data_IF_185462130776
#
_entry.id   IF_185462130776
#
_cell.length_a   1.000
_cell.length_b   1.000
_cell.length_c   1.000
_cell.angle_alpha   90.00
_cell.angle_beta   90.00
_cell.angle_gamma   90.00
#
_symmetry.space_group_name_H-M   'P 1'
#
loop_
_entity.id
_entity.type
_entity.pdbx_description
1 polymer ?
#
# COMPACT_ATOMS: atom_id res chain seq x y z
N UNK A 1 12.75 -2.79 21.04
CA UNK A 1 12.21 -1.47 21.42
C UNK A 1 10.88 -1.59 22.09
N UNK A 2 10.45 -2.19 23.49
CA UNK A 2 9.39 -2.74 23.75
C UNK A 2 9.00 -1.03 24.43
N UNK A 3 9.35 -0.49 25.19
CA UNK A 3 9.65 0.97 25.70
C UNK A 3 8.90 1.98 24.64
N UNK A 4 10.22 2.24 22.93
CA UNK A 4 9.26 3.09 22.50
C UNK A 4 8.12 2.77 21.36
N UNK A 5 7.84 1.36 21.31
CA UNK A 5 6.53 0.86 20.79
C UNK A 5 5.23 1.14 21.54
N UNK A 6 5.66 0.64 23.03
CA UNK A 6 4.43 1.42 24.01
C UNK A 6 4.48 3.02 24.26
N UNK A 7 5.54 3.62 23.99
CA UNK A 7 5.19 5.26 23.88
C UNK A 7 4.28 5.94 22.34
N UNK A 8 4.86 4.94 21.41
CA UNK A 8 4.21 4.80 19.90
C UNK A 8 2.88 5.19 20.09
N UNK A 9 2.55 3.69 20.38
CA UNK A 9 0.78 3.29 20.81
C UNK A 9 0.05 4.30 21.53
N UNK A 10 0.43 5.14 22.61
CA UNK A 10 -0.29 6.24 22.99
C UNK A 10 -0.50 7.20 22.65
N UNK A 11 0.75 7.58 21.71
CA UNK A 11 1.31 8.67 20.98
C UNK A 11 -0.31 9.14 19.93
N UNK A 12 -0.89 7.62 19.05
CA UNK A 12 -1.46 7.46 17.96
C UNK A 12 -2.69 6.69 18.57
N UNK A 13 -2.58 6.87 19.36
CA UNK A 13 -4.51 5.85 20.19
C UNK A 13 -4.36 4.73 19.79
N UNK A 14 -3.46 4.10 19.61
CA UNK A 14 -2.99 2.41 19.28
C UNK A 14 -3.60 1.56 20.79
N UNK A 15 -4.75 0.91 20.69
CA UNK A 15 -5.02 0.22 21.60
C UNK A 15 -4.36 -1.35 21.33
N UNK A 16 -5.44 -1.74 20.24
CA UNK A 16 -4.80 -3.17 19.73
C UNK A 16 -4.47 -2.97 18.13
N UNK A 17 -2.96 -3.20 18.03
CA UNK A 17 -2.18 -2.93 16.84
C UNK A 17 -2.86 -3.54 15.54
N UNK A 18 -3.68 -5.17 15.81
CA UNK A 18 -3.71 -5.74 15.08
C UNK A 18 -5.16 -5.18 14.16
N UNK A 19 -5.46 -4.61 14.88
CA UNK A 19 -7.16 -4.31 14.78
C UNK A 19 -6.61 -3.19 13.98
N UNK A 20 -6.26 -2.13 14.63
CA UNK A 20 -5.44 -0.91 13.92
C UNK A 20 -5.27 -0.83 12.46
N UNK A 21 -4.53 -1.88 12.13
CA UNK A 21 -3.92 -2.40 11.19
C UNK A 21 -4.61 -2.68 9.36
N UNK A 22 -5.47 -3.77 10.61
CA UNK A 22 -6.69 -4.30 9.62
C UNK A 22 -7.61 -3.44 9.50
N UNK A 23 -8.28 -1.90 10.05
CA UNK A 23 -9.00 -0.77 9.91
C UNK A 23 -8.55 0.14 8.85
N UNK A 24 -7.41 -0.05 9.00
CA UNK A 24 -6.22 1.06 7.83
C UNK A 24 -6.68 0.11 6.61
N UNK A 25 -6.18 -1.15 6.95
CA UNK A 25 -6.67 -1.82 4.82
C UNK A 25 -7.76 -1.81 4.58
N UNK A 26 -8.75 -1.89 5.58
CA UNK A 26 -10.05 -1.55 4.86
C UNK A 26 -10.82 -0.01 4.24
N UNK A 27 -9.82 0.63 5.57
CA UNK A 27 -9.92 2.31 4.85
C UNK A 27 -9.34 2.54 3.25
N UNK A 28 -8.26 2.18 3.38
CA UNK A 28 -7.84 2.12 2.10
C UNK A 28 -8.76 1.46 0.64
N UNK A 29 -8.91 -0.05 1.06
CA UNK A 29 -9.57 -0.25 -0.28
C UNK A 29 -11.19 0.21 -0.12
N UNK A 30 -11.83 0.65 0.85
CA UNK A 30 -12.62 1.67 0.49
C UNK A 30 -12.32 2.59 0.06
N UNK A 31 -11.54 3.70 0.11
CA UNK A 31 -11.09 4.50 -0.69
C UNK A 31 -11.02 4.30 -2.28
N UNK A 32 -10.34 2.71 -2.20
CA UNK A 32 -10.66 2.60 -4.02
C UNK A 32 -11.87 2.42 -4.04
N UNK A 33 -12.44 1.80 -3.46
CA UNK A 33 -13.79 0.77 -3.82
C UNK A 33 -13.84 0.18 -5.50
N UNK A 34 -14.63 -0.68 -4.90
CA UNK A 34 -15.27 -1.76 -6.03
C UNK A 34 -15.08 -1.82 -7.70
N UNK A 35 -14.86 -0.62 -8.35
CA UNK A 35 -14.59 -0.34 -9.84
C UNK A 35 -13.48 -0.19 -10.24
N UNK A 36 -12.64 0.10 -9.38
CA UNK A 36 -11.18 0.69 -9.76
C UNK A 36 -10.00 -0.61 -9.18
N UNK A 37 -9.28 -0.74 -10.05
CA UNK A 37 -7.84 -1.04 -9.78
C UNK A 37 -6.80 -1.26 -8.71
N UNK A 38 -6.55 0.55 -8.57
CA UNK A 38 -5.91 1.66 -7.95
C UNK A 38 -6.61 2.50 -7.53
N UNK A 39 -5.89 3.13 -6.66
CA UNK A 39 -6.66 4.65 -5.96
C UNK A 39 -6.78 5.32 -7.43
N UNK A 40 -5.52 5.90 -8.12
CA UNK A 40 -5.47 6.45 -9.25
C UNK A 40 -6.18 5.58 -10.27
N UNK A 41 -7.18 5.02 -10.33
CA UNK A 41 -8.08 4.06 -11.35
C UNK A 41 -7.44 3.02 -12.05
N UNK A 42 -7.47 3.13 -13.53
CA UNK A 42 -6.73 2.16 -14.21
C UNK A 42 -5.32 1.72 -13.89
N UNK A 43 -4.80 2.88 -13.25
CA UNK A 43 -3.10 2.77 -13.29
C UNK A 43 -2.96 3.55 -12.06
N UNK A 44 -1.75 3.45 -11.11
CA UNK A 44 -1.16 3.86 -9.85
C UNK A 44 -1.21 5.24 -10.41
N UNK A 45 -1.22 5.79 -9.13
CA UNK A 45 -1.00 7.28 -8.82
C UNK A 45 0.12 7.57 -7.47
N UNK A 46 0.75 8.53 -7.19
CA UNK A 46 1.61 8.67 -6.05
C UNK A 46 0.94 8.35 -5.10
N UNK A 47 -0.32 8.17 -4.55
CA UNK A 47 -0.88 7.75 -2.88
C UNK A 47 -0.87 5.79 -3.19
N UNK A 48 -0.91 5.29 -4.41
CA UNK A 48 -1.10 3.72 -4.46
C UNK A 48 0.63 4.19 -4.41
N UNK A 49 1.41 4.50 -4.67
CA UNK A 49 3.16 4.64 -4.64
C UNK A 49 3.61 4.62 -3.10
N UNK A 50 3.08 5.52 -2.53
CA UNK A 50 3.42 5.66 -1.49
C UNK A 50 2.39 4.44 -0.05
N UNK A 51 1.81 3.91 -0.39
CA UNK A 51 1.14 2.78 0.42
C UNK A 51 1.77 1.91 0.27
N UNK A 52 1.98 1.75 -1.06
CA UNK A 52 2.63 0.19 -1.67
C UNK A 52 4.41 0.25 -1.10
N UNK A 53 5.24 1.61 -1.52
CA UNK A 53 6.14 1.89 -0.39
C UNK A 53 6.16 1.07 0.85
N UNK A 54 5.18 1.66 1.88
CA UNK A 54 5.35 1.97 2.83
C UNK A 54 4.50 0.35 3.02
N UNK A 55 4.22 -0.54 2.80
CA UNK A 55 3.31 -1.62 2.97
C UNK A 55 4.47 -2.80 3.10
N UNK A 56 5.83 -2.42 2.02
CA UNK A 56 6.66 -3.35 1.38
C UNK A 56 8.09 -3.08 2.49
N UNK A 57 8.14 -2.21 3.90
CA UNK A 57 8.83 -1.73 4.46
C UNK A 57 8.70 -2.78 5.52
N UNK A 58 7.27 -3.30 5.66
CA UNK A 58 6.89 -4.49 6.76
C UNK A 58 6.21 -5.68 6.40
N UNK A 59 6.14 -6.07 5.15
CA UNK A 59 5.59 -6.91 4.35
C UNK A 59 6.49 -8.62 4.89
N UNK A 60 7.31 -8.88 5.65
CA UNK A 60 7.90 -9.87 5.91
C UNK A 60 7.53 -9.92 7.50
N UNK A 61 6.61 -9.07 8.01
CA UNK A 61 6.53 -9.13 9.21
C UNK A 61 4.97 -9.78 9.59
N UNK A 62 5.13 -10.67 10.57
CA UNK A 62 4.12 -11.76 11.20
C UNK A 62 2.90 -11.17 11.30
N UNK A 63 2.83 -9.12 11.64
CA UNK A 63 1.77 -8.40 11.65
C UNK A 63 1.09 -8.65 10.60
N UNK A 64 2.05 -8.45 9.31
CA UNK A 64 1.17 -8.49 7.62
C UNK A 64 0.83 -10.18 7.48
N UNK A 65 1.53 -10.91 7.77
CA UNK A 65 1.20 -12.00 6.93
C UNK A 65 -0.09 -12.93 7.10
N UNK A 66 -0.57 -11.90 8.95
CA UNK A 66 -1.83 -12.28 9.83
C UNK A 66 -2.90 -11.38 8.74
N UNK A 67 -2.56 -10.38 8.18
CA UNK A 67 -3.74 -9.89 7.92
C UNK A 67 -3.99 -9.17 6.03
N UNK A 68 -2.90 -9.63 5.37
CA UNK A 68 -2.79 -9.40 3.98
C UNK A 68 -3.00 -11.39 3.74
N UNK A 69 -3.85 -11.77 3.91
CA UNK A 69 -4.28 -13.13 3.10
C UNK A 69 -4.32 -12.93 1.91
N UNK A 70 -4.02 -14.80 1.06
CA UNK A 70 -4.10 -14.55 -0.22
C UNK A 70 -5.56 -14.61 -0.19
N UNK A 71 -5.70 -13.56 -1.42
CA UNK A 71 -7.22 -13.65 -1.55
C UNK A 71 -7.92 -12.34 -1.33
N UNK A 72 -7.43 -12.09 -0.48
CA UNK A 72 -8.34 -10.93 0.32
C UNK A 72 -7.76 -9.46 -0.85
N UNK A 73 -9.32 -8.42 -0.66
CA UNK A 73 -8.82 -6.93 -1.05
C UNK A 73 -7.92 -6.89 -1.55
N UNK A 74 -6.97 -6.16 -0.05
CA UNK A 74 -5.62 -5.84 0.28
C UNK A 74 -4.25 -6.56 -0.80
N UNK A 75 -4.38 -8.24 -0.18
CA UNK A 75 -3.49 -8.82 -0.89
C UNK A 75 -3.58 -9.00 -2.61
N UNK A 76 -4.45 -8.48 -2.99
CA UNK A 76 -4.75 -8.49 -4.67
C UNK A 76 -4.54 -6.89 -5.10
N UNK A 77 -5.13 -6.25 -4.14
CA UNK A 77 -4.27 -4.59 -4.47
C UNK A 77 -2.69 -4.79 -4.33
N UNK A 78 -1.95 -5.43 -3.16
CA UNK A 78 -0.98 -5.28 -3.00
C UNK A 78 0.17 -5.85 -4.33
N UNK A 79 -0.36 -7.54 -4.57
CA UNK A 79 0.30 -7.88 -5.51
C UNK A 79 0.15 -7.62 -6.91
N UNK A 80 -1.07 -6.84 -7.41
CA UNK A 80 -1.17 -5.90 -8.57
C UNK A 80 0.59 -4.74 -8.33
N UNK A 81 0.39 -4.31 -7.34
CA UNK A 81 1.17 -3.13 -6.99
C UNK A 81 2.57 -3.30 -7.14
N UNK A 82 2.89 -5.03 -6.83
CA UNK A 82 4.01 -5.52 -7.02
C UNK A 82 4.34 -5.45 -8.57
N UNK A 83 3.71 -6.45 -9.08
CA UNK A 83 3.56 -6.80 -10.58
C UNK A 83 3.79 -5.20 -11.13
N UNK A 84 2.80 -4.29 -11.17
CA UNK A 84 2.82 -2.80 -11.69
C UNK A 84 4.65 -2.34 -11.31
N UNK A 85 5.26 -2.64 -10.56
CA UNK A 85 6.25 -1.68 -10.31
C UNK A 85 7.78 -2.79 -10.72
N UNK A 86 7.10 -4.17 -10.31
CA UNK A 86 8.60 -4.80 -10.81
C UNK A 86 8.30 -4.78 -12.51
N UNK A 87 7.42 -4.76 -13.64
CA UNK A 87 7.09 -4.71 -14.55
C UNK A 87 8.04 -3.13 -15.08
N UNK A 88 8.05 -2.05 -14.65
CA UNK A 88 8.65 -0.84 -14.66
C UNK A 88 7.18 -0.19 -15.62
N UNK A 89 6.54 0.07 -15.43
CA UNK A 89 5.07 0.28 -16.39
C UNK A 89 4.66 1.78 -16.25
N UNK A 90 5.46 2.92 -15.19
CA UNK A 90 5.30 4.13 -15.15
C UNK A 90 6.62 4.71 -16.16
N UNK A 91 7.60 3.10 -16.98
CA UNK A 91 8.39 3.94 -17.64
C UNK A 91 8.55 5.02 -18.87
N UNK A 92 7.04 4.61 -19.52
CA UNK A 92 6.54 5.18 -20.51
C UNK A 92 6.06 7.14 -20.38
N UNK A 93 5.97 7.07 -19.05
CA UNK A 93 6.17 8.56 -18.67
C UNK A 93 7.49 8.99 -18.63
N UNK A 94 8.41 8.59 -18.86
CA UNK A 94 9.96 8.93 -19.03
C UNK A 94 10.74 9.57 -20.09
N UNK A 95 9.58 8.56 -21.48
CA UNK A 95 9.83 8.55 -22.36
C UNK A 95 9.07 9.37 -23.17
N UNK A 96 7.76 9.87 -23.00
CA UNK A 96 7.13 11.29 -23.34
C UNK A 96 7.77 12.29 -22.92
N UNK A 97 8.28 12.78 -21.64
CA UNK A 97 8.82 13.56 -21.22
C UNK A 97 10.23 13.82 -21.98
N UNK A 98 11.00 12.90 -22.49
CA UNK A 98 12.47 13.02 -23.34
C UNK A 98 12.26 13.63 -25.02
N UNK A 99 10.98 13.84 -25.21
CA UNK A 99 10.26 13.68 -26.59
C UNK A 99 9.50 15.34 -26.73
N UNK A 100 9.20 15.69 -25.19
CA UNK A 100 8.68 16.79 -24.99
C UNK A 100 9.87 18.04 -24.97
N UNK A 101 10.88 17.52 -23.78
CA UNK A 101 11.81 18.60 -23.92
C UNK A 101 12.78 18.61 -25.17
N UNK A 102 12.07 18.36 -25.86
CA UNK A 102 13.34 18.28 -27.61
C UNK A 102 12.32 19.25 -28.42
#
# INVERSE_FOLDING_TARGET
MWMVSKRLKRRHNIDDERKSMAEAFDQWMDAIGPNREYLGGSSPNLADLGMYGAMTAFSGCRAFKELVVEGSPIALWFNRMRKTVENHEGRHLLEKRSVADK
#
